data_IF_329546835811
#
_entry.id   IF_329546835811
#
_cell.length_a   1.000
_cell.length_b   1.000
_cell.length_c   1.000
_cell.angle_alpha   90.00
_cell.angle_beta   90.00
_cell.angle_gamma   90.00
#
_symmetry.space_group_name_H-M   'P 1'
#
loop_
_entity.id
_entity.type
_entity.pdbx_description
1 polymer ?
#
# COMPACT_ATOMS: atom_id res chain seq x y z
N UNK A 1 7.32 -7.09 -4.89
CA UNK A 1 7.19 -5.48 -4.59
C UNK A 1 8.79 -4.94 -5.58
N UNK A 2 9.70 -5.41 -5.32
CA UNK A 2 10.64 -5.13 -6.61
C UNK A 2 10.25 -4.76 -7.65
N UNK A 3 9.78 -5.78 -8.54
CA UNK A 3 8.83 -5.78 -9.50
C UNK A 3 8.46 -4.66 -10.27
N UNK A 4 7.40 -4.70 -9.81
CA UNK A 4 6.46 -3.65 -9.59
C UNK A 4 6.49 -2.23 -8.80
N UNK A 5 7.28 -2.58 -7.83
CA UNK A 5 7.18 -1.10 -7.52
C UNK A 5 8.35 -0.48 -6.56
N UNK A 6 9.26 -0.97 -6.96
CA UNK A 6 10.90 -1.00 -6.96
C UNK A 6 11.39 -1.10 -5.38
N UNK A 7 11.03 -1.31 -4.43
CA UNK A 7 10.87 -1.58 -3.36
C UNK A 7 12.07 -2.40 -3.39
N UNK A 8 13.52 -2.25 -2.87
CA UNK A 8 14.73 -3.06 -2.58
C UNK A 8 14.44 -4.51 -1.63
N UNK A 9 14.76 -5.64 -1.57
CA UNK A 9 14.40 -6.51 -0.91
C UNK A 9 15.34 -6.16 0.57
N UNK A 10 16.41 -5.23 0.90
CA UNK A 10 16.70 -4.83 2.01
C UNK A 10 16.04 -4.16 2.81
N UNK A 11 15.33 -3.48 2.29
CA UNK A 11 13.70 -2.83 3.43
C UNK A 11 13.34 -3.87 4.10
N UNK A 12 13.15 -5.36 3.66
CA UNK A 12 12.42 -6.41 4.44
C UNK A 12 13.60 -7.02 5.20
N UNK A 13 14.45 -6.77 5.17
CA UNK A 13 16.07 -7.55 6.11
C UNK A 13 15.82 -7.90 7.55
N UNK A 14 15.12 -7.34 8.17
CA UNK A 14 14.65 -7.42 9.51
C UNK A 14 13.23 -7.89 9.77
N UNK A 15 12.78 -8.30 8.77
CA UNK A 15 11.56 -9.06 8.75
C UNK A 15 11.51 -10.82 8.03
N UNK A 16 10.92 -11.68 8.94
CA UNK A 16 10.49 -13.18 8.44
C UNK A 16 8.94 -12.59 7.54
N UNK A 17 9.15 -13.73 6.34
CA UNK A 17 7.88 -14.00 5.63
C UNK A 17 7.43 -15.14 6.02
N UNK A 18 5.93 -15.19 6.09
CA UNK A 18 4.86 -16.33 6.47
C UNK A 18 3.69 -16.60 5.46
N UNK A 19 3.26 -17.75 4.47
CA UNK A 19 2.91 -17.82 3.69
C UNK A 19 1.45 -18.68 4.41
N UNK A 20 0.51 -18.05 4.28
CA UNK A 20 -0.97 -19.00 4.62
C UNK A 20 -2.05 -18.73 4.40
N UNK A 21 -2.52 -19.70 3.71
CA UNK A 21 -3.51 -20.07 2.38
C UNK A 21 -3.34 -18.90 1.07
N UNK A 22 -3.98 -18.03 0.91
CA UNK A 22 -3.89 -17.04 -0.08
C UNK A 22 -3.02 -15.73 0.05
N UNK A 23 -2.38 -15.78 1.45
CA UNK A 23 -1.99 -14.66 1.95
C UNK A 23 -0.40 -14.60 2.63
N UNK A 24 0.24 -13.58 2.10
CA UNK A 24 1.81 -13.27 2.89
C UNK A 24 1.78 -12.96 3.91
N UNK A 25 2.43 -13.12 5.15
CA UNK A 25 2.87 -11.97 5.93
C UNK A 25 3.65 -12.14 6.34
N UNK A 26 4.45 -10.66 7.21
CA UNK A 26 5.62 -10.22 7.75
C UNK A 26 5.82 -10.29 9.15
N UNK A 27 6.57 -10.46 9.37
CA UNK A 27 6.68 -10.09 11.42
C UNK A 27 8.38 -9.86 11.37
N UNK A 28 8.60 -9.27 12.22
CA UNK A 28 9.78 -8.43 12.73
C UNK A 28 11.03 -10.03 12.93
N UNK A 29 12.33 -9.75 12.79
CA UNK A 29 12.66 -11.47 13.01
C UNK A 29 12.72 -11.28 14.91
N UNK A 30 13.17 -10.65 15.27
CA UNK A 30 12.97 -10.55 16.83
C UNK A 30 11.60 -10.66 17.39
N UNK A 31 10.61 -10.11 16.80
CA UNK A 31 9.31 -11.02 17.60
C UNK A 31 9.40 -12.06 16.82
N UNK A 32 9.74 -12.87 16.06
CA UNK A 32 9.32 -14.12 15.30
C UNK A 32 9.98 -15.19 15.67
N UNK A 33 11.79 -14.83 16.49
CA UNK A 33 12.27 -15.71 17.62
C UNK A 33 11.63 -15.55 19.20
N UNK A 34 10.17 -14.90 19.45
CA UNK A 34 9.94 -14.99 20.57
C UNK A 34 8.45 -15.52 20.99
N UNK A 35 7.86 -15.31 19.29
CA UNK A 35 6.93 -16.63 19.60
C UNK A 35 6.45 -17.76 19.97
N UNK A 36 5.56 -17.77 21.10
CA UNK A 36 5.38 -19.30 21.53
C UNK A 36 4.89 -20.35 20.25
N UNK A 37 5.64 -21.43 20.22
CA UNK A 37 4.69 -22.64 19.32
C UNK A 37 3.62 -22.49 18.85
N UNK A 38 2.68 -21.85 19.91
CA UNK A 38 0.84 -22.11 19.70
C UNK A 38 0.32 -20.87 18.87
N UNK A 39 1.20 -19.87 18.97
CA UNK A 39 0.61 -18.54 18.60
C UNK A 39 0.76 -18.60 16.93
N UNK A 40 -0.49 -18.14 16.26
CA UNK A 40 -0.38 -17.87 14.54
C UNK A 40 0.05 -16.52 14.46
N UNK A 41 0.69 -16.31 13.44
CA UNK A 41 1.81 -14.99 12.71
C UNK A 41 0.28 -13.71 12.21
N UNK A 42 -0.55 -14.89 12.31
CA UNK A 42 -1.45 -14.09 11.50
C UNK A 42 -2.53 -13.33 13.09
N UNK A 43 -2.08 -13.22 14.04
CA UNK A 43 -2.31 -12.96 15.23
C UNK A 43 -1.36 -11.62 15.43
N UNK A 44 -0.49 -11.80 15.02
CA UNK A 44 0.67 -11.32 15.48
C UNK A 44 1.37 -10.35 14.48
N UNK A 45 1.41 -10.65 13.15
CA UNK A 45 2.23 -10.12 12.02
C UNK A 45 1.12 -9.44 11.23
N UNK A 46 2.02 -8.29 10.74
CA UNK A 46 1.50 -7.88 9.36
C UNK A 46 1.12 -8.56 7.97
N UNK A 47 -0.26 -8.12 7.39
CA UNK A 47 -0.52 -8.48 6.49
C UNK A 47 -0.27 -8.32 5.55
N UNK A 48 0.99 -9.07 4.43
CA UNK A 48 1.54 -8.04 3.60
C UNK A 48 0.69 -8.41 2.24
N UNK A 49 0.28 -9.34 1.91
CA UNK A 49 -0.39 -9.46 0.36
C UNK A 49 -1.42 -10.42 0.33
N UNK A 50 -2.45 -10.39 -0.48
CA UNK A 50 -3.69 -11.52 -0.49
C UNK A 50 -3.17 -12.02 -2.44
N UNK A 51 -3.33 -13.16 -2.31
CA UNK A 51 -3.20 -13.87 -3.92
C UNK A 51 -4.34 -13.64 -4.40
N UNK A 52 -4.90 -12.39 -5.56
CA UNK A 52 -6.14 -12.45 -6.14
C UNK A 52 -6.00 -12.89 -7.60
N UNK A 53 -6.18 -14.04 -7.89
CA UNK A 53 -6.00 -14.70 -9.03
C UNK A 53 -4.42 -15.02 -9.41
N UNK A 54 -4.20 -14.37 -10.50
CA UNK A 54 -2.48 -14.28 -10.87
C UNK A 54 -1.92 -13.18 -10.31
N UNK A 55 -2.40 -11.99 -9.46
CA UNK A 55 -2.04 -11.10 -9.04
C UNK A 55 -1.82 -10.97 -7.40
N UNK A 56 -0.53 -10.67 -6.71
CA UNK A 56 -0.18 -10.47 -5.51
C UNK A 56 -0.82 -8.53 -5.44
N UNK A 57 -1.87 -8.74 -4.71
CA UNK A 57 -2.41 -7.60 -4.03
C UNK A 57 -1.56 -7.15 -2.28
N UNK A 58 -0.98 -6.17 -2.79
CA UNK A 58 -0.70 -5.73 -1.21
C UNK A 58 -1.42 -5.36 -0.24
N UNK A 59 -1.32 -5.04 0.70
CA UNK A 59 -2.01 -4.72 1.96
C UNK A 59 -2.32 -3.21 2.14
N UNK A 60 -3.09 -2.31 2.06
CA UNK A 60 -3.12 -1.21 2.55
C UNK A 60 -2.26 -0.76 3.64
N UNK A 61 -2.14 -1.36 4.70
CA UNK A 61 -0.88 -1.36 5.73
C UNK A 61 0.41 -1.63 5.32
N UNK A 62 0.96 -2.10 4.57
CA UNK A 62 2.35 -2.57 3.58
C UNK A 62 2.55 -1.83 2.77
N UNK A 63 1.62 -1.13 1.98
CA UNK A 63 1.81 -0.03 1.17
C UNK A 63 2.41 1.20 1.89
N UNK A 64 1.29 1.63 3.19
CA UNK A 64 1.67 3.11 3.49
C UNK A 64 3.06 2.64 4.96
N UNK A 65 3.34 1.54 5.26
CA UNK A 65 4.35 1.40 6.09
C UNK A 65 5.63 1.57 5.13
N UNK A 66 5.64 1.28 3.82
CA UNK A 66 7.26 0.67 3.05
C UNK A 66 6.67 1.23 1.92
N UNK A 67 5.83 1.92 1.42
CA UNK A 67 5.23 3.03 0.13
C UNK A 67 6.57 3.80 0.10
N UNK A 68 6.87 4.67 0.74
CA UNK A 68 8.41 5.47 0.55
C UNK A 68 9.36 5.08 0.09
N UNK A 69 8.94 3.81 0.04
CA UNK A 69 10.56 3.13 -0.34
C UNK A 69 10.46 2.77 -2.00
N UNK A 70 9.12 3.08 -2.53
CA UNK A 70 8.72 2.96 -4.01
C UNK A 70 9.09 3.52 -4.61
N UNK A 71 10.37 3.41 -5.94
CA UNK A 71 11.00 3.83 -7.09
C UNK A 71 9.84 3.62 -8.50
N UNK A 72 8.77 2.47 -8.28
CA UNK A 72 7.92 2.81 -9.33
C UNK A 72 6.42 2.68 -9.26
N UNK A 73 5.95 3.06 -10.19
CA UNK A 73 4.43 2.55 -10.03
C UNK A 73 3.87 3.47 -8.55
N UNK A 74 4.45 4.73 -8.87
CA UNK A 74 4.04 5.84 -7.87
C UNK A 74 3.24 6.65 -8.46
N UNK A 75 2.07 6.93 -8.14
CA UNK A 75 1.15 8.37 -8.76
C UNK A 75 1.40 9.56 -7.54
N UNK A 76 1.89 11.03 -8.09
CA UNK A 76 1.71 11.75 -7.15
C UNK A 76 0.40 12.64 -7.06
N UNK A 77 -0.21 12.50 -6.09
CA UNK A 77 -1.82 13.27 -6.25
C UNK A 77 -1.79 14.64 -6.14
N UNK A 78 -2.06 15.82 -6.65
CA UNK A 78 -2.42 17.23 -6.55
C UNK A 78 -3.87 17.36 -5.61
N UNK A 79 -3.74 18.43 -5.20
CA UNK A 79 -4.60 18.59 -3.74
C UNK A 79 -6.10 18.21 -4.51
N UNK A 80 -6.68 19.13 -5.66
CA UNK A 80 -7.37 18.28 -6.69
C UNK A 80 -8.06 17.43 -6.78
N UNK A 81 -7.05 16.21 -7.05
CA UNK A 81 -7.31 14.86 -7.53
C UNK A 81 -7.59 14.10 -6.02
N UNK A 82 -6.77 14.56 -5.17
CA UNK A 82 -7.32 14.57 -3.40
C UNK A 82 -8.70 14.56 -3.18
N UNK A 83 -9.05 15.52 -3.47
CA UNK A 83 -10.54 16.24 -3.60
C UNK A 83 -11.55 14.95 -4.21
N UNK A 84 -11.03 14.56 -5.66
CA UNK A 84 -11.89 13.90 -6.14
C UNK A 84 -11.36 12.25 -5.68
N UNK A 85 -10.44 11.74 -5.18
CA UNK A 85 -10.31 10.30 -4.18
C UNK A 85 -11.20 10.43 -2.99
N UNK A 86 -11.38 11.43 -2.20
CA UNK A 86 -12.03 11.08 -1.28
C UNK A 86 -13.91 11.34 -1.59
N UNK A 87 -14.49 11.58 -2.75
CA UNK A 87 -15.33 11.72 -3.24
C UNK A 87 -15.82 10.35 -3.91
N UNK A 88 -14.42 9.03 -3.90
CA UNK A 88 -14.52 8.19 -4.79
C UNK A 88 -14.75 7.88 -5.91
N UNK A 89 -14.49 9.37 -6.75
CA UNK A 89 -14.44 9.57 -8.27
C UNK A 89 -12.81 8.88 -8.76
N UNK A 90 -12.97 8.70 -10.25
CA UNK A 90 -12.13 8.13 -10.66
C UNK A 90 -11.44 9.10 -11.19
N UNK A 91 -10.04 9.06 -11.15
CA UNK A 91 -9.11 9.94 -12.02
C UNK A 91 -8.29 9.54 -13.36
N UNK A 92 -8.70 10.60 -14.04
CA UNK A 92 -7.67 10.61 -15.34
C UNK A 92 -6.64 10.91 -15.47
N UNK A 93 -5.66 9.90 -16.03
CA UNK A 93 -4.23 10.13 -15.83
C UNK A 93 -3.94 10.29 -17.59
N UNK A 94 -3.53 11.17 -18.17
CA UNK A 94 -2.97 11.86 -19.69
C UNK A 94 -1.62 10.91 -20.23
N UNK A 95 -0.80 10.56 -19.25
CA UNK A 95 0.81 10.14 -18.74
C UNK A 95 1.27 10.21 -17.64
N UNK A 96 1.59 8.99 -17.23
CA UNK A 96 1.98 8.38 -16.14
C UNK A 96 3.16 7.84 -16.35
N UNK A 97 3.53 7.09 -17.84
CA UNK A 97 4.95 6.46 -17.99
C UNK A 97 4.35 5.02 -16.77
N UNK A 98 3.40 4.86 -16.56
CA UNK A 98 3.26 3.81 -15.80
C UNK A 98 2.40 2.45 -16.16
N UNK A 99 2.62 1.36 -16.22
CA UNK A 99 1.93 0.56 -16.76
C UNK A 99 0.80 0.25 -16.05
N UNK A 100 -0.18 -0.53 -16.16
CA UNK A 100 -1.48 -0.92 -16.00
C UNK A 100 -1.21 -1.88 -15.04
N UNK A 101 -2.45 -1.43 -14.01
CA UNK A 101 -1.97 -2.56 -12.06
C UNK A 101 -2.13 -1.31 -11.11
N UNK A 102 -1.67 -2.01 -9.89
CA UNK A 102 -1.87 -1.65 -8.62
C UNK A 102 -0.32 -0.23 -8.69
N UNK A 103 -1.03 0.77 -8.11
CA UNK A 103 -0.15 2.22 -8.14
C UNK A 103 -0.12 2.82 -6.48
N UNK A 104 0.94 3.19 -6.14
CA UNK A 104 1.10 3.64 -4.82
C UNK A 104 0.56 5.31 -5.13
N UNK A 105 -0.31 5.55 -4.32
CA UNK A 105 -0.97 6.82 -4.06
C UNK A 105 -0.74 7.41 -3.03
N UNK A 106 -0.03 8.51 -3.34
CA UNK A 106 1.09 9.57 -2.71
C UNK A 106 0.54 11.36 -2.99
N UNK A 107 0.66 11.69 -1.63
CA UNK A 107 0.29 13.19 -1.43
C UNK A 107 1.20 13.53 -0.97
N UNK A 108 1.89 14.56 -1.76
CA UNK A 108 3.61 14.80 -1.00
C UNK A 108 4.07 13.50 -0.14
N UNK A 109 4.52 13.81 1.07
CA UNK A 109 5.73 12.44 1.55
C UNK A 109 4.61 11.73 2.43
N UNK A 110 3.17 11.54 2.11
CA UNK A 110 2.65 10.94 2.35
C UNK A 110 1.97 9.79 1.50
N UNK A 111 2.11 8.91 2.18
CA UNK A 111 1.58 7.39 1.18
C UNK A 111 -0.30 7.26 1.74
N UNK A 112 -0.71 7.46 0.65
CA UNK A 112 -2.00 7.35 1.14
C UNK A 112 -3.04 5.51 1.16
N UNK A 113 -2.44 5.10 0.14
CA UNK A 113 -2.59 3.48 -0.16
C UNK A 113 -2.40 3.36 -1.64
N UNK A 114 -3.25 2.42 -1.91
CA UNK A 114 -3.41 1.43 -3.56
C UNK A 114 -4.46 2.40 -4.37
N UNK A 115 -3.93 2.81 -5.61
CA UNK A 115 -5.16 2.86 -6.73
C UNK A 115 -4.24 1.37 -7.68
N UNK A 116 -5.62 1.27 -8.65
CA UNK A 116 -5.72 0.57 -9.79
C UNK A 116 -5.85 1.33 -11.14
N UNK A 117 -4.54 1.11 -11.88
CA UNK A 117 -4.56 2.11 -12.60
C UNK A 117 -4.85 0.68 -14.08
N UNK A 118 -6.32 1.54 -15.08
CA UNK A 118 -6.25 0.59 -15.76
C UNK A 118 -7.08 1.39 -17.34
N UNK A 119 -6.06 0.90 -18.30
CA UNK A 119 -6.15 2.04 -19.54
C UNK A 119 -6.70 3.76 -19.81
N UNK A 120 -5.34 4.36 -18.61
CA UNK A 120 -5.43 5.86 -18.15
C UNK A 120 -6.30 6.37 -17.15
N UNK A 121 -7.18 5.45 -16.44
CA UNK A 121 -7.77 5.25 -14.91
C UNK A 121 -7.23 5.14 -14.16
N UNK A 122 -7.25 5.95 -13.28
CA UNK A 122 -7.15 5.56 -11.42
C UNK A 122 -7.90 5.29 -10.64
N UNK A 123 -8.54 4.13 -10.21
CA UNK A 123 -9.73 4.17 -9.01
C UNK A 123 -9.10 3.76 -7.62
N UNK A 124 -9.66 4.09 -6.58
CA UNK A 124 -8.78 4.20 -5.16
C UNK A 124 -9.35 2.96 -4.87
N UNK A 125 -8.29 1.84 -4.24
CA UNK A 125 -8.48 0.77 -3.46
C UNK A 125 -8.58 1.10 -1.90
N UNK A 126 -8.43 2.79 -1.08
CA UNK A 126 -8.67 3.07 0.11
C UNK A 126 -10.71 3.22 0.68
N UNK A 127 -10.38 2.44 1.69
CA UNK A 127 -11.30 2.54 2.11
C UNK A 127 -11.97 4.18 2.32
N UNK A 128 -13.13 4.63 1.92
CA UNK A 128 -13.33 5.89 2.04
C UNK A 128 -13.49 6.24 3.57
N UNK A 129 -13.65 5.90 4.11
CA UNK A 129 -13.75 6.10 5.89
C UNK A 129 -12.00 6.04 6.29
N UNK A 130 -11.26 5.47 5.72
CA UNK A 130 -10.09 5.42 5.97
C UNK A 130 -9.36 6.86 5.11
N UNK A 131 -9.96 6.86 4.16
CA UNK A 131 -9.50 8.44 3.22
C UNK A 131 -10.01 9.79 4.05
N UNK A 132 -11.01 9.47 4.33
CA UNK A 132 -11.63 10.90 5.47
C UNK A 132 -10.96 11.06 6.78
N UNK A 133 -10.15 10.17 7.44
CA UNK A 133 -9.69 10.33 8.39
C UNK A 133 -7.95 10.60 8.32
N UNK A 134 -7.60 10.43 7.22
CA UNK A 134 -6.56 10.28 6.59
C UNK A 134 -6.38 11.95 6.51
N UNK A 135 -7.50 12.41 5.72
CA UNK A 135 -7.25 13.99 5.29
C UNK A 135 -7.80 15.01 6.60
N UNK A 136 -8.70 14.06 8.04
CA UNK A 136 -8.63 14.99 8.97
C UNK A 136 -7.76 14.94 9.95
N UNK A 137 -6.11 14.03 9.75
CA UNK A 137 -5.13 13.90 10.17
C UNK A 137 -4.20 15.06 9.87
N UNK A 138 -4.02 15.19 8.21
CA UNK A 138 -3.47 16.36 7.54
C UNK A 138 -3.44 17.68 8.05
N UNK A 139 -5.21 17.85 8.03
CA UNK A 139 -5.28 19.04 8.48
C UNK A 139 -5.53 19.89 9.91
N UNK A 140 -5.40 18.49 10.90
CA UNK A 140 -4.52 18.91 12.16
C UNK A 140 -3.32 19.46 12.33
N UNK A 141 -2.13 19.14 11.18
CA UNK A 141 -1.01 19.13 11.18
C UNK A 141 -0.28 20.18 11.07
N UNK A 142 -1.52 20.98 10.18
CA UNK A 142 -1.31 22.87 9.65
C UNK A 142 -1.52 23.64 10.60
N UNK A 143 -2.08 23.09 12.14
CA UNK A 143 -2.09 24.58 13.08
C UNK A 143 -1.02 24.27 14.00
#
# INVERSE_FOLDING_TARGET
>A
MEERFGIREQVFVDFDWFSRRKSWWILRKTASAMLPVSLKVSQVGLKAFDKVGQYLKPSTRMIQLFGLHATKAVYRLTDMELGKLLRAEPLEVTSSGVEDGFVILRLNDHVLGLGLLMEGTITSRIRQSEAQRMVSGLNSTDN
#
